data_IF_452330353217
#
_entry.id   IF_452330353217
#
_cell.length_a   1.000
_cell.length_b   1.000
_cell.length_c   1.000
_cell.angle_alpha   90.00
_cell.angle_beta   90.00
_cell.angle_gamma   90.00
#
_symmetry.space_group_name_H-M   'P 1'
#
loop_
_entity.id
_entity.type
_entity.pdbx_description
1 polymer ?
#
# COMPACT_ATOMS: atom_id res chain seq x y z
N UNK A 1 2.62 32.74 5.91
CA UNK A 1 2.91 31.68 5.40
C UNK A 1 3.41 30.06 6.32
N UNK A 2 2.71 29.16 6.52
CA UNK A 2 2.78 28.13 7.34
C UNK A 2 3.52 27.05 6.62
N UNK A 3 4.92 26.62 7.24
CA UNK A 3 6.06 26.32 6.54
C UNK A 3 5.82 24.23 7.23
N UNK A 4 5.38 23.84 5.97
CA UNK A 4 5.11 22.20 6.52
C UNK A 4 5.71 21.11 4.86
N UNK A 5 6.59 21.94 4.67
CA UNK A 5 7.50 21.36 3.56
C UNK A 5 7.49 19.54 3.57
N UNK A 6 7.51 19.46 2.34
CA UNK A 6 6.78 20.09 1.39
C UNK A 6 6.03 20.72 1.00
N UNK A 7 4.44 20.65 1.28
CA UNK A 7 3.50 21.30 1.60
C UNK A 7 3.21 22.88 2.16
N UNK A 8 3.16 23.84 1.02
CA UNK A 8 2.81 24.76 2.04
C UNK A 8 1.84 25.78 2.33
N UNK A 9 1.41 26.13 3.24
CA UNK A 9 0.23 27.13 3.78
C UNK A 9 0.68 28.51 3.34
N UNK A 10 -0.39 28.96 2.63
CA UNK A 10 -0.87 30.66 2.25
C UNK A 10 -2.29 31.19 2.72
N UNK A 11 -2.21 31.96 3.53
CA UNK A 11 -3.20 33.40 3.85
C UNK A 11 -3.46 34.07 2.64
N UNK A 12 -4.20 34.60 1.85
CA UNK A 12 -5.09 35.46 0.95
C UNK A 12 -6.19 35.96 2.06
N UNK A 13 -5.72 37.34 2.05
CA UNK A 13 -5.96 38.54 2.69
C UNK A 13 -6.27 39.70 1.88
N UNK A 14 -7.09 40.55 2.00
CA UNK A 14 -7.59 41.25 1.45
C UNK A 14 -8.41 41.82 -0.02
N UNK A 15 -8.48 42.01 -1.10
CA UNK A 15 -9.67 42.60 -1.53
C UNK A 15 -8.85 41.59 -3.44
N UNK A 16 -9.76 41.07 -3.85
CA UNK A 16 -9.61 40.21 -5.43
C UNK A 16 -10.44 41.20 -6.20
N UNK A 17 -9.80 42.42 -6.90
CA UNK A 17 -10.50 43.47 -7.77
C UNK A 17 -10.09 43.08 -8.86
N UNK A 18 -9.05 43.04 -9.28
CA UNK A 18 -8.24 42.34 -10.27
C UNK A 18 -7.50 41.63 -11.09
N UNK A 19 -7.33 41.19 -11.62
CA UNK A 19 -5.89 40.17 -12.03
C UNK A 19 -4.91 40.55 -11.60
N UNK A 20 -4.30 41.32 -11.69
CA UNK A 20 -2.78 41.42 -11.31
C UNK A 20 -2.43 41.25 -9.87
N UNK A 21 -4.02 41.74 -8.92
CA UNK A 21 -4.10 41.45 -7.22
C UNK A 21 -3.68 40.30 -7.05
N UNK A 22 -3.23 39.42 -7.56
CA UNK A 22 -2.30 37.58 -7.71
C UNK A 22 -0.54 38.01 -7.86
N UNK A 23 -0.27 38.70 -8.52
CA UNK A 23 0.63 38.85 -8.83
C UNK A 23 1.92 38.37 -7.55
N UNK A 24 1.59 38.69 -5.96
CA UNK A 24 2.27 37.98 -4.84
C UNK A 24 1.41 36.71 -4.73
N UNK A 25 1.12 36.26 -4.91
CA UNK A 25 0.70 34.27 -5.20
C UNK A 25 1.69 34.51 -6.16
N UNK A 26 2.33 34.73 -7.20
CA UNK A 26 2.87 34.09 -8.33
C UNK A 26 4.00 33.96 -7.67
N UNK A 27 5.01 35.58 -7.19
CA UNK A 27 5.83 35.37 -6.80
C UNK A 27 6.16 34.53 -5.30
N UNK A 28 5.07 34.21 -4.54
CA UNK A 28 5.42 33.11 -3.59
C UNK A 28 5.70 31.58 -4.29
N UNK A 29 5.09 31.15 -5.57
CA UNK A 29 5.16 30.24 -6.40
C UNK A 29 6.73 29.90 -6.50
N UNK A 30 7.64 30.82 -7.66
CA UNK A 30 8.62 31.57 -7.94
C UNK A 30 9.12 31.23 -6.71
N UNK A 31 9.16 31.89 -5.29
CA UNK A 31 10.04 30.66 -4.11
C UNK A 31 9.81 29.79 -3.71
N UNK A 32 8.70 29.29 -3.64
CA UNK A 32 8.62 28.00 -3.35
C UNK A 32 9.04 27.05 -4.39
N UNK A 33 9.35 27.31 -5.56
CA UNK A 33 10.06 26.27 -6.40
C UNK A 33 11.30 25.83 -6.18
N UNK A 34 12.24 27.45 -5.24
CA UNK A 34 13.52 27.07 -4.96
C UNK A 34 13.46 26.22 -3.80
N UNK A 35 12.69 26.48 -3.18
CA UNK A 35 12.49 25.12 -2.12
C UNK A 35 12.32 23.86 -1.96
N UNK A 36 12.10 23.30 -3.32
CA UNK A 36 11.56 22.13 -4.18
C UNK A 36 10.40 21.60 -3.10
N UNK A 37 9.20 22.86 -3.67
CA UNK A 37 7.65 22.61 -2.67
C UNK A 37 6.87 21.86 -3.71
N UNK A 38 5.96 21.10 -3.12
CA UNK A 38 5.12 20.22 -3.97
C UNK A 38 3.52 20.37 -3.98
N UNK A 39 3.02 21.46 -2.77
CA UNK A 39 2.19 21.17 -2.86
C UNK A 39 2.12 22.79 -2.36
N UNK A 40 0.51 23.63 -2.55
CA UNK A 40 0.24 24.76 -2.04
C UNK A 40 -1.27 25.17 -1.72
N UNK A 41 -1.33 25.07 -0.37
CA UNK A 41 -2.88 25.20 0.09
C UNK A 41 -3.32 27.09 0.19
N UNK A 42 -4.44 27.69 -0.72
CA UNK A 42 -4.57 28.80 -0.56
C UNK A 42 -5.67 29.05 0.46
N UNK A 43 -5.45 30.09 1.57
CA UNK A 43 -6.83 30.01 2.60
C UNK A 43 -7.24 31.38 1.89
N UNK A 44 -8.40 31.22 2.01
CA UNK A 44 -9.12 32.44 1.20
C UNK A 44 -10.11 33.10 2.23
N UNK A 45 -10.13 32.69 3.52
CA UNK A 45 -10.75 33.53 4.50
C UNK A 45 -10.57 35.05 4.86
N UNK A 46 -9.40 35.06 4.27
CA UNK A 46 -9.56 36.44 4.59
C UNK A 46 -9.74 37.59 3.27
N UNK A 47 -10.61 36.93 2.67
CA UNK A 47 -11.01 37.93 1.43
C UNK A 47 -12.27 38.45 1.71
N UNK A 48 -12.25 39.75 1.17
CA UNK A 48 -13.07 40.52 1.78
C UNK A 48 -14.07 40.90 0.55
N UNK A 49 -13.35 41.49 -0.82
CA UNK A 49 -14.35 42.06 -1.52
C UNK A 49 -13.90 41.36 -2.80
N UNK A 50 -14.61 40.69 -3.95
CA UNK A 50 -14.74 40.11 -4.98
C UNK A 50 -15.46 40.48 -6.35
N UNK A 51 -14.45 40.69 -7.63
CA UNK A 51 -14.80 41.73 -8.53
C UNK A 51 -14.98 40.35 -9.93
N UNK A 52 -16.01 39.77 -10.82
CA UNK A 52 -15.41 39.08 -11.36
C UNK A 52 -13.85 39.06 -12.15
N UNK A 53 -12.99 39.75 -12.61
CA UNK A 53 -12.03 40.03 -13.13
C UNK A 53 -11.15 39.46 -12.10
N UNK A 54 -11.21 39.92 -10.59
CA UNK A 54 -10.18 39.08 -9.67
C UNK A 54 -10.70 37.92 -9.48
N UNK A 55 -12.09 36.97 -9.81
CA UNK A 55 -12.24 35.56 -9.72
C UNK A 55 -11.84 35.20 -11.16
N UNK A 56 -11.98 35.38 -12.14
CA UNK A 56 -10.99 35.38 -12.86
C UNK A 56 -9.69 34.94 -13.41
N UNK A 57 -9.41 35.71 -13.24
CA UNK A 57 -7.77 35.82 -12.38
C UNK A 57 -6.99 34.59 -11.67
N UNK A 58 -8.20 34.36 -10.32
CA UNK A 58 -8.06 33.58 -9.40
C UNK A 58 -7.93 32.41 -9.75
N UNK A 59 -9.26 31.71 -10.54
CA UNK A 59 -8.98 30.35 -11.67
C UNK A 59 -8.50 30.15 -12.42
N UNK A 60 -7.69 31.21 -13.12
CA UNK A 60 -6.46 31.08 -13.95
C UNK A 60 -5.75 30.66 -12.89
N UNK A 61 -5.17 31.14 -11.66
CA UNK A 61 -4.13 30.56 -11.26
C UNK A 61 -4.29 29.66 -10.75
N UNK A 62 -5.38 28.98 -10.29
CA UNK A 62 -5.81 27.59 -9.78
C UNK A 62 -5.44 26.29 -10.68
N UNK A 63 -5.84 26.58 -12.16
CA UNK A 63 -6.03 25.89 -13.14
C UNK A 63 -4.67 26.02 -14.08
N UNK A 64 -3.91 27.16 -13.83
CA UNK A 64 -2.55 27.01 -14.42
C UNK A 64 -1.85 25.66 -14.54
N UNK A 65 -0.99 25.49 -15.66
CA UNK A 65 0.23 24.20 -15.40
C UNK A 65 1.20 25.04 -14.59
N UNK A 66 1.14 24.51 -13.32
CA UNK A 66 1.98 24.96 -12.25
C UNK A 66 3.03 23.22 -11.54
N UNK A 67 4.24 23.54 -11.68
CA UNK A 67 4.86 22.25 -11.08
C UNK A 67 4.39 21.72 -9.60
N UNK A 68 3.87 22.39 -9.30
CA UNK A 68 3.27 22.49 -7.88
C UNK A 68 1.73 22.61 -7.21
N UNK A 69 1.40 21.36 -7.19
CA UNK A 69 -0.25 21.42 -6.81
C UNK A 69 -0.59 22.68 -6.11
N UNK A 70 -1.93 23.48 -6.48
CA UNK A 70 -2.42 24.51 -6.11
C UNK A 70 -3.81 24.00 -5.62
N UNK A 71 -4.24 24.24 -4.83
CA UNK A 71 -5.41 24.26 -4.44
C UNK A 71 -6.14 25.49 -3.42
N UNK A 72 -7.36 25.55 -3.51
CA UNK A 72 -8.17 26.78 -2.25
C UNK A 72 -9.07 26.11 -1.25
N UNK A 73 -9.05 26.65 -0.01
CA UNK A 73 -9.58 26.56 1.00
C UNK A 73 -10.36 27.44 1.74
N UNK A 74 -11.39 27.61 2.33
CA UNK A 74 -12.21 28.66 3.45
C UNK A 74 -12.62 30.07 2.46
N UNK A 75 -13.11 29.57 1.28
CA UNK A 75 -13.37 30.48 0.59
C UNK A 75 -15.23 31.47 0.90
N UNK A 76 -15.19 32.52 0.79
CA UNK A 76 -16.36 33.41 1.25
C UNK A 76 -17.55 32.96 0.63
N UNK A 77 -18.71 32.63 1.93
CA UNK A 77 -19.93 32.11 0.92
C UNK A 77 -20.48 32.91 -0.49
N UNK A 78 -20.27 34.09 -0.38
CA UNK A 78 -20.64 34.85 -1.23
C UNK A 78 -19.63 34.85 -3.11
N UNK A 79 -18.58 34.40 -2.70
CA UNK A 79 -17.73 33.46 -3.75
C UNK A 79 -18.27 31.76 -4.16
N UNK A 80 -18.48 31.19 -3.41
CA UNK A 80 -18.75 29.95 -3.32
C UNK A 80 -20.16 29.78 -4.29
N UNK A 81 -21.15 31.05 -3.78
CA UNK A 81 -22.21 31.12 -4.43
C UNK A 81 -22.42 31.71 -6.01
N UNK A 82 -21.76 32.15 -5.92
CA UNK A 82 -20.66 32.56 -7.57
C UNK A 82 -20.46 31.76 -8.61
N UNK A 83 -19.76 30.89 -7.81
CA UNK A 83 -18.90 29.45 -8.61
C UNK A 83 -20.26 28.50 -8.84
N UNK A 84 -21.12 28.26 -7.75
CA UNK A 84 -21.71 27.00 -7.84
C UNK A 84 -22.66 27.47 -9.20
N UNK A 85 -22.95 28.79 -9.08
CA UNK A 85 -24.41 29.58 -10.25
C UNK A 85 -23.30 28.90 -11.68
N UNK A 86 -22.34 29.13 -11.50
CA UNK A 86 -21.39 28.28 -12.43
C UNK A 86 -21.06 27.00 -13.13
N UNK A 87 -21.58 26.28 -12.27
CA UNK A 87 -20.59 24.65 -11.83
C UNK A 87 -19.25 24.38 -12.07
N UNK A 88 -18.68 25.17 -11.15
CA UNK A 88 -17.45 25.45 -11.23
C UNK A 88 -16.47 25.06 -9.94
N UNK A 89 -16.96 24.23 -9.31
CA UNK A 89 -16.62 23.95 -7.85
C UNK A 89 -16.52 22.59 -8.01
N UNK A 90 -17.14 21.86 -8.90
CA UNK A 90 -17.14 20.76 -9.25
C UNK A 90 -15.44 20.10 -9.49
N UNK A 91 -15.24 21.33 -10.85
CA UNK A 91 -13.82 20.76 -11.61
C UNK A 91 -12.83 21.62 -10.76
N UNK A 92 -12.66 22.36 -10.04
CA UNK A 92 -11.98 23.40 -9.53
C UNK A 92 -11.56 23.14 -8.16
N UNK A 93 -10.04 22.92 -7.84
CA UNK A 93 -9.27 22.41 -6.51
C UNK A 93 -10.00 23.23 -5.11
N UNK A 94 -11.11 23.31 -5.28
CA UNK A 94 -11.51 24.05 -4.16
C UNK A 94 -12.22 23.19 -3.04
N UNK A 95 -11.90 23.72 -1.57
CA UNK A 95 -12.25 22.53 -0.50
C UNK A 95 -13.00 23.59 0.50
N UNK A 96 -13.77 22.69 1.68
CA UNK A 96 -14.14 23.54 2.74
C UNK A 96 -13.11 24.00 3.35
N UNK A 97 -12.14 23.13 3.81
CA UNK A 97 -10.89 23.31 5.33
C UNK A 97 -9.84 22.66 4.64
N UNK A 98 -8.95 22.92 5.36
CA UNK A 98 -7.68 22.84 5.58
C UNK A 98 -7.52 20.94 5.33
N UNK A 99 -7.94 20.42 6.60
CA UNK A 99 -7.51 19.18 6.40
C UNK A 99 -8.62 17.95 5.12
N UNK A 100 -10.08 18.89 4.46
CA UNK A 100 -10.01 18.41 3.13
C UNK A 100 -9.02 18.44 2.27
N UNK A 101 -8.15 19.91 2.06
CA UNK A 101 -7.26 19.92 0.90
C UNK A 101 -6.08 18.87 0.89
N UNK A 102 -6.06 18.38 2.69
CA UNK A 102 -4.78 17.80 2.83
C UNK A 102 -5.17 16.53 2.03
N UNK A 103 -6.25 16.00 2.74
CA UNK A 103 -6.31 14.57 2.16
C UNK A 103 -7.02 14.21 0.54
N UNK A 104 -6.87 15.49 -0.03
CA UNK A 104 -7.25 15.40 -1.28
C UNK A 104 -5.80 14.57 -2.54
N UNK A 105 -6.17 13.96 -3.14
CA UNK A 105 -5.59 13.24 -3.86
C UNK A 105 -4.08 14.04 -4.58
N UNK A 106 -4.37 14.91 -5.00
CA UNK A 106 -3.34 15.84 -5.74
C UNK A 106 -2.24 16.31 -4.30
N UNK A 107 -2.84 17.01 -3.13
CA UNK A 107 -2.07 16.77 -1.96
C UNK A 107 -1.29 15.79 -1.28
N UNK A 108 -1.93 14.89 -1.46
CA UNK A 108 -1.34 13.27 -1.12
C UNK A 108 -0.01 12.91 -1.93
N UNK A 109 -0.30 13.04 -3.16
CA UNK A 109 0.81 12.55 -4.06
C UNK A 109 2.18 14.00 -4.65
N UNK A 110 1.42 14.55 -3.26
CA UNK A 110 2.94 15.95 -3.12
C UNK A 110 3.30 16.12 -1.73
N UNK A 111 2.77 14.74 -1.01
CA UNK A 111 3.51 14.99 0.56
C UNK A 111 4.86 15.06 0.78
N UNK A 112 5.38 13.62 -0.03
CA UNK A 112 6.26 13.02 0.30
C UNK A 112 7.53 13.41 -1.35
N UNK A 113 7.21 13.88 -2.16
CA UNK A 113 7.98 13.55 -3.02
C UNK A 113 9.69 13.95 -2.84
N UNK A 114 10.17 14.58 -1.92
CA UNK A 114 11.52 14.20 -1.69
C UNK A 114 12.02 13.50 -0.88
N UNK A 115 11.09 12.66 -0.30
CA UNK A 115 11.26 10.88 0.37
C UNK A 115 11.44 9.70 -0.71
N UNK A 116 12.95 9.37 -0.31
CA UNK A 116 12.84 7.43 -0.78
C UNK A 116 12.47 6.91 0.14
N UNK A 117 12.19 5.94 -0.33
CA UNK A 117 11.90 4.32 0.06
C UNK A 117 12.50 3.60 -0.11
N UNK A 118 12.95 2.44 0.69
CA UNK A 118 13.30 1.26 0.97
C UNK A 118 12.46 0.01 0.87
N UNK A 119 12.55 -0.82 0.26
CA UNK A 119 11.31 -1.68 0.51
C UNK A 119 12.52 -3.42 0.01
N UNK A 120 12.52 -3.98 1.73
CA UNK A 120 13.33 -5.29 2.19
C UNK A 120 12.45 -6.28 1.39
N UNK A 121 13.30 -7.22 0.49
CA UNK A 121 13.18 -8.11 -0.63
C UNK A 121 13.51 -9.25 -0.47
N UNK A 122 14.96 -9.60 0.79
CA UNK A 122 15.90 -10.70 0.58
C UNK A 122 15.34 -11.73 1.72
N UNK A 123 14.28 -11.54 2.30
CA UNK A 123 13.67 -12.23 2.54
C UNK A 123 13.27 -13.90 2.30
N UNK A 124 13.70 -15.38 2.79
CA UNK A 124 13.57 -16.70 1.92
C UNK A 124 12.23 -17.04 1.95
N UNK A 125 11.41 -16.95 2.73
CA UNK A 125 9.75 -17.10 2.51
C UNK A 125 9.62 -18.94 3.28
N UNK A 126 10.83 -19.37 4.09
CA UNK A 126 10.42 -20.46 4.44
C UNK A 126 8.96 -21.31 4.81
N UNK A 127 8.13 -20.20 5.87
CA UNK A 127 7.38 -20.42 6.29
C UNK A 127 5.90 -20.02 5.53
N UNK A 128 6.06 -19.95 4.25
CA UNK A 128 5.23 -19.55 2.97
C UNK A 128 5.55 -20.69 1.94
N UNK A 129 6.01 -21.66 2.36
CA UNK A 129 6.16 -22.99 1.18
C UNK A 129 4.86 -23.49 1.29
N UNK A 130 4.77 -23.50 0.79
CA UNK A 130 4.92 -24.03 -1.13
C UNK A 130 5.00 -22.63 -1.89
N UNK A 131 4.32 -21.73 -1.45
CA UNK A 131 4.00 -20.48 -2.13
C UNK A 131 5.34 -19.94 -2.22
N UNK A 132 6.22 -19.80 -2.05
CA UNK A 132 7.72 -19.50 -2.53
C UNK A 132 8.68 -20.46 -2.97
N UNK A 133 8.28 -21.65 -3.35
CA UNK A 133 8.85 -23.09 -3.79
C UNK A 133 9.70 -22.25 -5.38
N UNK A 134 8.42 -20.98 -5.91
CA UNK A 134 9.49 -20.56 -7.11
C UNK A 134 9.50 -19.15 -7.41
N UNK A 135 8.98 -18.44 -6.34
CA UNK A 135 9.12 -16.97 -6.47
C UNK A 135 9.45 -16.68 -5.32
N UNK A 136 9.72 -15.09 -4.69
CA UNK A 136 10.31 -14.38 -3.41
C UNK A 136 8.28 -14.12 -3.04
N UNK A 137 8.69 -13.93 -1.26
CA UNK A 137 7.44 -13.59 -0.86
C UNK A 137 6.97 -11.78 -1.39
N UNK A 138 8.19 -10.95 -1.79
CA UNK A 138 7.10 -10.06 -2.21
C UNK A 138 6.27 -9.91 -3.59
N UNK A 139 6.38 -11.07 -4.22
CA UNK A 139 6.11 -11.31 -5.98
C UNK A 139 4.64 -12.37 -5.67
N UNK A 140 4.78 -12.62 -4.30
CA UNK A 140 3.13 -13.66 -4.22
C UNK A 140 2.01 -12.92 -4.55
N UNK A 141 0.85 -13.26 -5.67
CA UNK A 141 -0.40 -12.29 -6.13
C UNK A 141 -1.47 -12.48 -4.75
N UNK A 142 -1.95 -11.16 -4.52
CA UNK A 142 -3.09 -11.15 -3.80
C UNK A 142 -4.02 -10.38 -4.53
N UNK A 143 -5.16 -10.83 -5.15
CA UNK A 143 -6.60 -10.81 -5.91
C UNK A 143 -5.61 -9.66 -6.97
N UNK A 144 -4.60 -10.52 -8.35
CA UNK A 144 -4.22 -9.86 -9.26
C UNK A 144 -3.28 -9.19 -9.31
N UNK A 145 -2.57 -8.31 -7.69
CA UNK A 145 -1.51 -7.73 -7.97
C UNK A 145 -0.34 -8.54 -7.26
N UNK A 146 0.67 -7.97 -7.50
CA UNK A 146 2.28 -8.75 -6.49
C UNK A 146 1.87 -7.87 -5.33
N UNK A 147 2.21 -8.16 -4.12
CA UNK A 147 2.99 -7.72 -2.82
C UNK A 147 3.59 -6.61 -3.08
N UNK A 148 4.63 -6.45 -3.26
CA UNK A 148 5.18 -5.46 -3.88
C UNK A 148 4.35 -4.51 -4.97
N UNK A 149 3.82 -4.94 -5.43
CA UNK A 149 3.21 -3.75 -6.62
C UNK A 149 2.41 -3.52 -6.11
N UNK A 150 1.58 -3.68 -4.94
CA UNK A 150 -0.38 -3.28 -3.61
C UNK A 150 1.30 -1.79 -2.95
N UNK A 151 2.32 -2.22 -2.38
CA UNK A 151 3.07 -1.43 -1.66
C UNK A 151 3.53 -0.64 -2.10
N UNK A 152 4.13 -0.43 -3.84
CA UNK A 152 4.55 0.19 -4.65
C UNK A 152 3.73 1.50 -5.30
N UNK A 153 2.14 1.20 -5.74
CA UNK A 153 0.91 1.60 -5.47
C UNK A 153 0.70 2.49 -4.33
N UNK A 154 0.70 2.18 -3.56
CA UNK A 154 0.74 3.15 -1.94
C UNK A 154 1.44 3.97 -1.56
N UNK A 155 2.91 3.65 -1.80
CA UNK A 155 4.03 4.75 -2.13
C UNK A 155 3.43 5.78 -3.10
N UNK A 156 3.28 5.65 -4.10
CA UNK A 156 3.25 6.42 -5.23
C UNK A 156 1.73 7.17 -5.08
N UNK A 157 0.94 6.73 -4.62
CA UNK A 157 -0.03 7.88 -3.93
C UNK A 157 0.18 8.70 -2.91
N UNK A 158 1.75 8.91 -1.98
CA UNK A 158 1.96 9.67 -0.98
C UNK A 158 3.42 10.43 -2.34
N UNK A 159 3.15 10.57 -3.43
CA UNK A 159 4.57 10.83 -4.30
C UNK A 159 5.67 10.67 -4.12
N UNK A 160 6.29 9.44 -3.08
CA UNK A 160 7.58 9.14 -3.45
C UNK A 160 7.67 8.39 -4.81
N UNK A 161 8.70 8.95 -5.35
CA UNK A 161 9.54 8.20 -6.89
C UNK A 161 10.61 7.33 -6.38
N UNK A 162 11.23 7.35 -5.76
CA UNK A 162 13.23 6.83 -5.66
C UNK A 162 12.62 5.78 -4.56
N UNK A 163 12.82 4.30 -5.25
CA UNK A 163 12.53 3.32 -4.64
C UNK A 163 13.75 2.76 -4.32
N UNK A 164 14.74 1.95 -3.02
CA UNK A 164 15.70 1.28 -3.07
C UNK A 164 15.35 -0.39 -2.82
N UNK A 165 15.63 -0.93 -3.11
CA UNK A 165 15.61 -2.42 -2.98
C UNK A 165 16.71 -3.23 -3.15
N UNK A 166 16.51 -4.36 -2.33
CA UNK A 166 17.57 -5.65 -2.01
C UNK A 166 17.33 -6.68 -2.62
N UNK A 167 17.23 -7.13 -4.29
CA UNK A 167 16.59 -8.54 -4.92
C UNK A 167 17.82 -9.42 -3.75
N UNK A 168 17.00 -10.32 -3.56
CA UNK A 168 17.50 -11.68 -2.55
C UNK A 168 17.35 -12.98 -3.18
N UNK A 169 16.86 -14.04 -2.77
CA UNK A 169 16.24 -15.14 -3.28
C UNK A 169 15.71 -14.59 -4.23
N UNK A 170 14.89 -15.71 -5.68
CA UNK A 170 14.30 -14.78 -6.47
C UNK A 170 14.53 -13.76 -6.55
N UNK A 171 15.51 -13.23 -6.99
CA UNK A 171 15.87 -11.17 -7.15
C UNK A 171 15.02 -10.93 -8.69
N UNK A 172 15.40 -11.86 -9.81
CA UNK A 172 14.76 -11.55 -11.00
C UNK A 172 13.69 -11.50 -11.41
N UNK A 173 12.29 -11.97 -10.38
CA UNK A 173 11.44 -12.08 -10.11
C UNK A 173 10.59 -10.73 -9.46
N UNK A 174 11.79 -10.82 -8.28
CA UNK A 174 11.32 -9.78 -7.44
C UNK A 174 11.45 -7.90 -8.45
N UNK A 175 12.53 -8.07 -9.32
CA UNK A 175 13.29 -6.98 -9.98
C UNK A 175 11.53 -6.70 -11.45
N UNK A 176 11.13 -7.80 -11.59
CA UNK A 176 10.47 -7.87 -12.68
C UNK A 176 9.10 -7.23 -12.20
N UNK A 177 8.65 -7.85 -11.07
CA UNK A 177 7.33 -7.39 -10.55
C UNK A 177 7.66 -6.04 -10.39
N UNK A 178 8.59 -5.39 -9.63
CA UNK A 178 8.83 -3.85 -9.10
C UNK A 178 8.40 -2.85 -10.47
N UNK A 179 9.18 -3.90 -11.63
CA UNK A 179 9.25 -3.00 -13.29
C UNK A 179 7.95 -3.08 -13.64
N UNK A 180 7.25 -3.89 -13.55
CA UNK A 180 5.41 -4.20 -14.05
C UNK A 180 4.76 -3.31 -13.37
N UNK A 181 4.78 -2.86 -11.94
CA UNK A 181 4.04 -1.66 -10.93
C UNK A 181 5.07 -0.23 -10.97
N UNK A 182 5.75 0.14 -11.73
CA UNK A 182 6.91 0.64 -11.10
C UNK A 182 5.46 2.04 -11.34
N UNK A 183 5.04 2.24 -12.22
CA UNK A 183 4.45 3.67 -12.51
C UNK A 183 5.34 5.07 -12.76
N UNK A 184 5.25 5.34 -11.67
CA UNK A 184 6.16 6.91 -11.74
C UNK A 184 7.82 6.84 -11.41
N UNK A 185 7.71 5.65 -10.80
CA UNK A 185 8.63 5.55 -9.41
C UNK A 185 9.95 4.88 -10.55
N UNK A 186 11.05 5.49 -10.24
CA UNK A 186 12.21 4.74 -10.09
C UNK A 186 12.80 3.59 -9.38
N UNK A 187 12.80 2.83 -9.91
CA UNK A 187 13.57 1.40 -8.90
C UNK A 187 14.82 0.99 -8.71
N UNK A 188 16.10 1.23 -7.88
CA UNK A 188 16.95 0.98 -7.78
C UNK A 188 17.48 -0.25 -6.72
N UNK A 189 18.14 -1.31 -7.61
CA UNK A 189 18.13 -2.90 -6.99
C UNK A 189 19.17 -2.66 -6.72
N UNK A 190 20.02 -3.20 -5.17
CA UNK A 190 21.11 -3.43 -4.39
C UNK A 190 21.50 -4.91 -4.26
N UNK A 191 22.58 -5.92 -4.60
CA UNK A 191 22.68 -6.96 -4.26
C UNK A 191 24.06 -6.84 -3.57
N UNK A 192 24.25 -7.10 -2.46
CA UNK A 192 25.46 -7.50 -1.40
C UNK A 192 25.92 -8.26 -1.94
N UNK A 193 27.75 -7.85 -1.74
CA UNK A 193 28.33 -9.94 -2.67
C UNK A 193 28.24 -10.93 -1.71
N UNK A 194 27.51 -10.69 -0.46
CA UNK A 194 26.73 -12.33 0.20
C UNK A 194 25.58 -12.68 -0.34
N UNK A 195 24.96 -12.32 -1.31
CA UNK A 195 23.60 -12.51 -1.70
C UNK A 195 22.47 -12.88 -0.81
N UNK A 196 22.37 -12.76 0.37
CA UNK A 196 21.65 -12.69 1.32
C UNK A 196 21.76 -11.64 2.31
N UNK A 197 20.73 -10.15 1.98
CA UNK A 197 20.72 -8.98 3.00
C UNK A 197 19.96 -8.99 4.15
N UNK A 198 20.14 -9.11 5.20
CA UNK A 198 19.46 -8.41 6.51
C UNK A 198 19.16 -6.80 6.28
N UNK A 199 18.10 -6.63 7.43
CA UNK A 199 17.20 -5.07 6.65
C UNK A 199 18.55 -4.41 7.41
N UNK A 200 19.39 -4.73 8.36
CA UNK A 200 20.48 -3.66 8.78
C UNK A 200 21.26 -3.39 8.06
N UNK A 201 21.76 -4.45 6.89
CA UNK A 201 23.31 -4.49 5.85
C UNK A 201 22.59 -3.60 4.90
N UNK A 202 21.10 -3.64 4.47
CA UNK A 202 21.01 -3.05 3.62
C UNK A 202 20.76 -1.12 3.41
N UNK A 203 20.33 -1.14 4.55
CA UNK A 203 20.43 0.54 4.98
C UNK A 203 21.53 0.94 5.47
N UNK A 204 22.60 0.08 6.26
CA UNK A 204 23.79 0.64 6.54
C UNK A 204 24.87 0.87 5.03
N UNK A 205 24.49 -0.02 3.81
CA UNK A 205 25.23 0.07 2.31
C UNK A 205 24.59 0.87 1.78
N UNK A 206 23.37 1.24 1.97
CA UNK A 206 22.55 2.14 1.19
C UNK A 206 23.62 3.61 1.40
N UNK A 207 23.49 3.67 3.05
CA UNK A 207 23.71 5.06 3.67
C UNK A 207 25.87 5.17 3.47
N UNK A 208 26.02 3.99 4.38
CA UNK A 208 27.67 4.53 4.39
C UNK A 208 28.31 4.47 3.01
N UNK A 209 28.10 3.50 1.72
CA UNK A 209 28.65 3.15 0.92
C UNK A 209 28.19 3.86 -0.42
N UNK A 210 27.12 3.97 -0.35
CA UNK A 210 25.96 4.94 -1.72
C UNK A 210 25.80 6.09 -1.29
N UNK A 211 25.73 6.58 -0.23
CA UNK A 211 24.97 7.87 0.22
C UNK A 211 23.97 8.26 -0.17
N UNK A 212 23.19 6.97 -0.45
CA UNK A 212 21.76 7.00 -0.98
C UNK A 212 21.14 8.12 -0.77
N UNK A 213 21.30 8.54 0.90
CA UNK A 213 20.02 9.53 1.86
C UNK A 213 20.65 10.57 1.81
N UNK A 214 19.43 11.71 1.58
CA UNK A 214 19.93 13.13 1.78
C UNK A 214 18.76 13.46 2.77
N UNK A 215 18.09 13.05 3.18
CA UNK A 215 16.60 13.01 3.99
C UNK A 215 16.24 11.84 4.83
N UNK A 216 15.15 12.00 5.65
CA UNK A 216 14.92 10.88 6.13
C UNK A 216 13.99 9.71 5.51
N UNK A 217 14.36 8.43 5.77
CA UNK A 217 13.99 7.16 4.76
C UNK A 217 13.00 6.78 5.06
N UNK A 218 12.00 5.90 4.20
CA UNK A 218 10.78 5.51 4.83
C UNK A 218 11.33 3.67 3.97
N UNK A 219 11.33 3.20 5.17
CA UNK A 219 11.72 1.53 5.12
C UNK A 219 10.44 0.82 5.02
N UNK A 220 10.13 -0.48 4.44
CA UNK A 220 9.21 -0.76 4.03
C UNK A 220 9.14 -2.35 4.07
N UNK A 221 8.68 -3.60 5.08
CA UNK A 221 8.69 -4.98 4.37
C UNK A 221 8.34 -4.84 2.85
N UNK A 222 9.03 -6.04 1.97
CA UNK A 222 8.20 -6.22 0.63
C UNK A 222 7.32 -7.18 0.66
N UNK A 223 6.99 -7.44 1.50
CA UNK A 223 5.84 -8.99 1.64
C UNK A 223 4.73 -8.26 2.71
N UNK A 224 4.76 -6.81 2.73
CA UNK A 224 3.58 -6.62 3.47
C UNK A 224 2.19 -5.53 2.93
N UNK A 225 1.08 -5.79 3.36
CA UNK A 225 0.02 -4.91 3.08
C UNK A 225 0.04 -3.36 3.96
N UNK A 226 0.48 -2.32 2.94
CA UNK A 226 0.10 -1.18 4.17
C UNK A 226 -1.06 -0.25 3.41
N UNK A 227 -1.70 0.33 4.75
CA UNK A 227 -2.58 1.24 4.10
C UNK A 227 -2.87 2.41 5.18
N UNK A 228 -1.97 2.38 5.23
CA UNK A 228 -1.72 3.70 6.66
C UNK A 228 -1.56 5.04 5.88
N UNK A 229 -1.67 5.57 6.87
CA UNK A 229 -1.29 7.50 6.29
C UNK A 229 0.23 7.73 6.05
N UNK A 230 0.99 7.89 5.08
CA UNK A 230 2.23 7.91 5.34
C UNK A 230 3.02 9.03 5.46
N UNK A 231 2.24 10.42 4.88
CA UNK A 231 2.32 11.60 5.44
C UNK A 231 2.25 11.93 6.73
N UNK A 232 1.30 11.33 7.26
CA UNK A 232 1.26 11.44 8.62
C UNK A 232 2.36 11.04 9.33
N UNK A 233 2.71 9.66 9.34
CA UNK A 233 3.55 9.12 10.03
C UNK A 233 4.99 9.84 9.76
N UNK A 234 5.13 10.07 8.32
CA UNK A 234 6.56 11.03 8.08
C UNK A 234 6.30 12.44 8.47
N UNK A 235 5.55 13.12 9.00
CA UNK A 235 5.27 14.56 9.92
C UNK A 235 6.00 14.08 11.12
N UNK A 236 5.02 13.05 11.53
CA UNK A 236 4.91 12.59 13.03
C UNK A 236 6.34 12.29 13.86
N UNK A 237 7.29 11.77 12.80
CA UNK A 237 8.66 11.19 12.87
C UNK A 237 9.27 12.69 12.94
N UNK A 238 9.37 13.72 11.72
CA UNK A 238 10.00 15.20 11.75
C UNK A 238 9.83 15.98 12.81
N UNK A 239 8.42 16.14 12.93
CA UNK A 239 8.16 17.03 14.57
C UNK A 239 8.42 16.17 16.10
N UNK A 240 8.42 14.93 16.02
CA UNK A 240 9.03 14.30 17.25
C UNK A 240 10.92 14.25 17.36
N UNK A 241 11.45 14.92 16.47
CA UNK A 241 12.88 14.61 16.52
C UNK A 241 13.73 13.20 16.50
N UNK A 242 12.84 12.28 16.49
CA UNK A 242 13.06 10.55 16.57
C UNK A 242 14.03 10.21 15.49
N UNK A 243 15.05 9.07 15.80
CA UNK A 243 15.70 8.40 15.23
C UNK A 243 15.18 8.34 14.10
N UNK A 244 14.37 7.45 14.65
CA UNK A 244 13.43 5.82 14.18
C UNK A 244 12.03 6.26 14.73
N UNK A 245 11.29 6.13 14.09
CA UNK A 245 9.33 6.33 13.78
C UNK A 245 9.18 4.74 13.55
N UNK A 246 8.70 3.59 13.92
CA UNK A 246 7.90 2.92 13.91
C UNK A 246 6.39 2.58 13.85
N UNK A 247 5.60 2.11 12.65
CA UNK A 247 4.12 2.47 12.55
C UNK A 247 3.48 1.17 13.22
N UNK A 248 2.74 1.44 14.23
CA UNK A 248 1.77 -0.28 14.26
C UNK A 248 0.45 0.33 14.13
N UNK A 249 0.05 -0.68 13.64
CA UNK A 249 -1.53 -0.66 13.54
C UNK A 249 -2.02 -1.37 14.82
N UNK A 250 -3.69 -0.37 15.06
CA UNK A 250 -3.55 -0.81 16.46
C UNK A 250 -4.62 0.14 17.12
N UNK A 251 -5.76 0.32 17.49
CA UNK A 251 -6.58 0.54 18.41
C UNK A 251 -6.36 -0.12 20.36
N UNK A 252 -5.38 -0.07 20.83
CA UNK A 252 -5.28 0.41 22.12
C UNK A 252 -4.36 1.56 22.67
N UNK A 253 -5.01 2.19 22.97
CA UNK A 253 -4.33 3.41 23.89
C UNK A 253 -4.23 2.83 25.29
N UNK A 254 -3.86 2.03 25.68
CA UNK A 254 -3.24 0.91 26.90
C UNK A 254 -1.88 0.33 26.80
N UNK A 255 -0.91 0.86 26.60
CA UNK A 255 0.52 0.32 26.83
C UNK A 255 0.95 2.26 27.54
N UNK A 256 1.75 2.29 28.45
CA UNK A 256 1.96 3.29 29.63
C UNK A 256 3.47 3.52 28.36
N UNK A 257 4.05 4.97 28.07
CA UNK A 257 4.60 5.52 26.90
C UNK A 257 6.02 5.21 27.07
N UNK A 258 6.39 4.71 28.31
CA UNK A 258 7.24 3.75 28.86
C UNK A 258 7.32 1.93 28.12
N UNK A 259 6.49 1.17 28.12
CA UNK A 259 6.66 0.11 27.37
C UNK A 259 7.99 -0.21 26.70
N UNK A 260 9.15 -1.00 27.16
CA UNK A 260 10.21 -0.98 26.38
C UNK A 260 9.98 -2.08 25.03
N UNK A 261 10.47 -1.32 24.07
CA UNK A 261 10.70 -2.38 22.64
C UNK A 261 11.08 -3.69 22.45
N UNK A 262 10.83 -4.44 23.41
CA UNK A 262 11.44 -5.68 23.10
C UNK A 262 9.92 -6.31 23.28
N UNK A 263 8.83 -5.86 23.46
CA UNK A 263 7.34 -6.99 23.16
C UNK A 263 6.56 -6.43 22.03
N UNK A 264 7.01 -5.84 21.17
CA UNK A 264 6.41 -5.31 20.10
C UNK A 264 6.12 -6.32 18.95
N UNK A 265 5.15 -6.19 18.07
CA UNK A 265 5.17 -7.15 16.64
C UNK A 265 6.16 -6.73 15.74
N UNK A 266 6.72 -7.02 15.03
CA UNK A 266 7.78 -6.68 13.90
C UNK A 266 7.42 -5.20 13.24
N UNK A 267 7.59 -3.94 13.11
CA UNK A 267 6.76 -3.58 12.09
C UNK A 267 7.25 -3.51 10.71
N UNK A 268 5.74 -3.44 9.98
CA UNK A 268 6.05 -3.72 8.46
C UNK A 268 6.47 -2.25 7.76
N UNK A 269 6.86 -1.28 8.50
CA UNK A 269 6.65 -0.02 8.20
C UNK A 269 7.78 1.09 9.12
N UNK A 270 8.24 1.60 8.83
CA UNK A 270 9.20 2.63 9.30
C UNK A 270 9.84 3.80 8.68
N UNK A 271 9.71 5.29 9.58
CA UNK A 271 10.73 6.09 9.17
C UNK A 271 12.41 6.42 10.17
N UNK A 272 13.42 6.54 9.24
CA UNK A 272 14.17 6.44 10.06
C UNK A 272 15.42 7.56 9.31
N UNK A 273 15.76 8.04 10.34
CA UNK A 273 17.46 9.44 10.22
C UNK A 273 18.64 8.60 9.72
N UNK A 274 18.93 8.79 8.25
CA UNK A 274 20.33 7.98 8.06
C UNK A 274 21.17 7.82 8.84
N UNK A 275 21.87 9.34 9.57
CA UNK A 275 23.00 9.19 10.31
C UNK A 275 22.68 8.33 11.63
N UNK A 276 21.86 7.71 12.20
CA UNK A 276 21.75 6.80 13.20
C UNK A 276 22.02 5.15 12.93
N UNK A 277 22.06 5.43 11.23
CA UNK A 277 22.63 4.14 11.04
C UNK A 277 24.41 3.64 11.18
N UNK A 278 25.14 5.00 11.62
CA UNK A 278 26.72 4.78 11.28
C UNK A 278 27.10 4.28 12.82
N UNK A 279 26.69 4.12 14.03
CA UNK A 279 26.89 3.14 15.38
C UNK A 279 26.52 1.81 14.61
N UNK A 280 26.04 1.38 13.55
CA UNK A 280 25.39 -0.21 14.02
C UNK A 280 26.52 -0.69 13.10
N UNK A 281 27.19 -1.55 14.30
CA UNK A 281 28.36 -2.29 13.73
C UNK A 281 28.04 -3.98 13.34
N UNK A 282 26.84 -4.99 14.05
CA UNK A 282 26.65 -6.14 13.38
C UNK A 282 25.23 -6.20 12.89
N UNK A 283 25.61 -5.41 11.70
CA UNK A 283 24.47 -5.69 10.57
C UNK A 283 23.89 -6.68 9.93
N UNK A 284 24.77 -7.61 10.22
CA UNK A 284 24.37 -8.89 9.73
C UNK A 284 23.43 -10.24 10.32
N UNK A 285 23.51 -9.32 11.74
CA UNK A 285 22.50 -9.94 12.78
C UNK A 285 20.61 -9.34 12.38
N UNK A 286 20.60 -8.08 11.80
CA UNK A 286 19.62 -7.76 12.15
C UNK A 286 18.72 -7.69 11.01
N UNK A 287 18.09 -8.94 10.58
CA UNK A 287 17.57 -9.49 9.95
C UNK A 287 15.92 -8.51 9.61
N UNK A 288 15.25 -7.86 10.84
CA UNK A 288 14.11 -7.32 10.65
C UNK A 288 14.14 -5.76 11.08
N UNK A 289 12.90 -5.03 10.72
CA UNK A 289 12.89 -3.57 11.05
C UNK A 289 13.26 -3.17 12.87
N UNK A 290 12.63 -4.42 13.48
CA UNK A 290 12.41 -4.67 14.64
C UNK A 290 13.67 -4.72 15.56
N UNK A 291 14.79 -5.68 15.10
CA UNK A 291 16.09 -5.81 15.33
C UNK A 291 16.72 -4.81 15.18
N UNK A 292 16.80 -3.65 14.04
CA UNK A 292 17.06 -2.59 13.74
C UNK A 292 16.96 -1.77 14.86
N UNK A 293 15.71 -1.37 14.60
CA UNK A 293 15.02 -0.85 15.90
C UNK A 293 15.74 -1.19 17.41
N UNK A 294 15.75 -2.33 17.88
CA UNK A 294 16.15 -2.49 19.03
C UNK A 294 18.25 -2.42 19.47
N UNK A 295 18.40 -2.68 18.13
CA UNK A 295 20.09 -2.20 17.97
C UNK A 295 19.87 -0.42 18.87
N UNK A 296 19.71 0.08 17.29
CA UNK A 296 19.26 1.58 17.78
C UNK A 296 19.27 2.32 18.91
N UNK A 297 18.30 1.53 19.91
CA UNK A 297 18.29 1.52 20.82
C UNK A 297 19.29 1.53 22.24
N UNK A 298 19.87 0.31 21.64
CA UNK A 298 20.71 -0.19 22.54
C UNK A 298 21.64 1.21 22.41
N UNK A 299 22.01 1.63 21.41
CA UNK A 299 23.02 3.08 20.91
C UNK A 299 22.43 3.98 21.02
N UNK A 300 21.49 4.44 21.87
CA UNK A 300 20.61 5.33 22.88
C UNK A 300 19.78 6.08 21.71
N UNK A 301 19.77 5.61 20.28
CA UNK A 301 18.67 6.78 19.67
C UNK A 301 17.67 6.55 20.08
N UNK A 302 16.59 7.55 19.92
CA UNK A 302 15.14 8.31 20.23
C UNK A 302 14.60 7.76 18.90
N UNK A 303 13.95 5.66 19.19
CA UNK A 303 12.84 5.70 18.80
C UNK A 303 11.28 6.16 19.71
N UNK A 304 10.32 6.38 18.10
CA UNK A 304 8.94 6.58 18.94
C UNK A 304 8.43 5.33 17.84
N UNK A 305 6.88 5.31 18.19
CA UNK A 305 6.25 4.71 17.78
C UNK A 305 4.57 5.20 17.57
N UNK A 306 4.66 5.58 16.22
CA UNK A 306 3.07 5.51 15.36
C UNK A 306 2.19 4.87 15.48
N UNK A 307 1.21 4.99 16.13
CA UNK A 307 -0.17 4.73 15.72
C UNK A 307 -1.05 4.79 15.22
N UNK A 308 -2.06 3.73 14.24
CA UNK A 308 -2.19 4.42 13.64
C UNK A 308 -4.03 3.24 13.52
N UNK A 309 -4.82 4.40 13.21
CA UNK A 309 -6.17 3.38 12.20
C UNK A 309 -6.20 2.44 11.33
N UNK A 310 -5.10 3.07 10.02
CA UNK A 310 -4.46 2.28 8.85
C UNK A 310 -3.88 0.94 9.65
N UNK A 311 -4.05 0.01 8.61
CA UNK A 311 -3.37 -1.14 8.54
C UNK A 311 -2.61 -1.64 7.62
N UNK A 312 -1.53 -2.63 9.04
CA UNK A 312 -0.39 -3.13 8.22
C UNK A 312 -0.46 -4.46 8.44
N UNK A 313 -0.26 -5.30 7.60
CA UNK A 313 -0.33 -6.79 7.31
C UNK A 313 1.18 -7.43 6.70
N UNK A 314 2.03 -7.87 7.71
CA UNK A 314 2.96 -8.80 6.88
C UNK A 314 2.46 -10.15 6.56
N UNK A 315 2.94 -10.51 5.51
CA UNK A 315 2.59 -12.17 4.78
C UNK A 315 3.29 -12.99 5.39
N UNK A 316 3.40 -13.69 6.44
CA UNK A 316 4.65 -14.40 6.82
C UNK A 316 4.36 -16.22 6.57
N UNK A 317 3.30 -16.21 6.33
CA UNK A 317 2.51 -17.92 6.56
C UNK A 317 1.13 -18.20 5.29
N UNK A 318 0.99 -19.29 5.03
CA UNK A 318 -0.34 -19.95 4.34
C UNK A 318 -1.35 -19.20 4.73
N UNK A 319 -1.88 -18.69 5.87
CA UNK A 319 -2.74 -18.10 6.45
C UNK A 319 -2.57 -16.90 6.53
N UNK A 320 -2.02 -16.06 6.98
CA UNK A 320 -1.46 -14.47 6.19
C UNK A 320 -1.75 -14.57 4.87
N UNK A 321 -0.93 -14.92 3.73
CA UNK A 321 -1.30 -15.16 2.41
C UNK A 321 -2.79 -14.96 2.32
N UNK A 322 -3.95 -15.97 2.86
CA UNK A 322 -5.31 -15.83 1.98
C UNK A 322 -5.76 -14.72 2.64
N UNK A 323 -5.32 -14.77 4.55
CA UNK A 323 -5.79 -13.70 5.62
C UNK A 323 -5.68 -12.03 4.17
N UNK A 324 -4.56 -11.97 3.76
CA UNK A 324 -4.35 -10.77 2.77
C UNK A 324 -5.26 -10.41 1.39
N UNK A 325 -5.31 -11.87 1.02
CA UNK A 325 -6.31 -11.94 -0.23
C UNK A 325 -7.71 -11.79 0.37
N UNK A 326 -8.11 -11.99 1.43
CA UNK A 326 -9.56 -11.86 2.16
C UNK A 326 -9.46 -10.59 2.23
N UNK A 327 -8.49 -9.78 3.19
CA UNK A 327 -8.78 -8.20 3.23
C UNK A 327 -8.99 -7.18 1.97
N UNK A 328 -8.49 -7.93 0.80
CA UNK A 328 -8.08 -6.54 -0.10
C UNK A 328 -9.73 -7.13 -0.74
N UNK A 329 -10.32 -8.08 -1.08
CA UNK A 329 -11.29 -8.56 -1.18
C UNK A 329 -12.50 -8.11 -0.66
N UNK A 330 -12.74 -8.17 0.80
CA UNK A 330 -13.70 -7.30 1.75
C UNK A 330 -13.19 -5.99 1.33
N UNK A 331 -12.84 -5.44 1.39
CA UNK A 331 -12.45 -3.95 1.00
C UNK A 331 -11.78 -3.27 2.62
N UNK A 332 -11.18 -4.34 3.11
CA UNK A 332 -10.63 -4.28 5.04
C UNK A 332 -9.43 -3.35 4.64
N UNK A 333 -8.83 -2.80 3.53
CA UNK A 333 -7.58 -2.12 3.35
C UNK A 333 -8.01 -0.49 2.64
N UNK A 334 -7.59 0.43 2.94
CA UNK A 334 -8.42 1.08 2.36
C UNK A 334 -7.58 1.85 1.17
N UNK A 335 -8.36 2.21 0.23
CA UNK A 335 -7.66 2.24 -1.47
C UNK A 335 -6.73 0.79 -1.69
N UNK A 336 -6.92 0.01 -1.21
CA UNK A 336 -6.53 -1.55 -1.84
C UNK A 336 -7.54 -1.95 -2.83
N UNK A 337 -7.79 -2.31 -3.58
CA UNK A 337 -9.14 -2.82 -4.04
C UNK A 337 -8.54 -4.46 -5.20
N UNK A 338 -8.58 -5.22 -5.72
CA UNK A 338 -8.65 -6.28 -6.17
C UNK A 338 -7.95 -5.77 -7.91
N UNK A 339 -7.34 -6.81 -8.96
CA UNK A 339 -7.26 -6.22 -10.38
C UNK A 339 -8.39 -6.35 -11.20
N UNK A 340 -8.99 -5.69 -11.77
CA UNK A 340 -9.72 -5.84 -12.79
C UNK A 340 -10.73 -4.74 -12.77
N UNK A 341 -11.99 -5.20 -13.10
CA UNK A 341 -13.25 -4.09 -13.55
C UNK A 341 -14.58 -4.82 -11.81
N UNK A 342 -14.97 -4.13 -10.98
CA UNK A 342 -15.99 -4.17 -10.54
C UNK A 342 -17.50 -4.62 -10.98
N UNK A 343 -18.15 -5.70 -11.12
CA UNK A 343 -19.19 -6.10 -12.03
C UNK A 343 -20.36 -6.00 -11.08
N UNK A 344 -20.32 -6.31 -9.74
CA UNK A 344 -21.04 -5.65 -8.78
C UNK A 344 -20.31 -5.74 -7.38
N UNK A 345 -21.01 -5.36 -6.44
CA UNK A 345 -20.58 -4.75 -4.47
C UNK A 345 -19.72 -5.58 -4.09
N UNK A 346 -19.51 -6.81 -4.66
CA UNK A 346 -18.38 -7.96 -3.98
C UNK A 346 -17.89 -8.85 -5.31
N UNK A 347 -17.70 -8.29 -6.78
CA UNK A 347 -17.54 -9.32 -7.10
C UNK A 347 -16.40 -8.83 -8.32
N UNK A 348 -15.62 -8.63 -8.80
CA UNK A 348 -14.21 -8.38 -9.51
C UNK A 348 -13.63 -9.44 -10.33
N UNK A 349 -14.18 -8.53 -11.83
CA UNK A 349 -13.63 -9.69 -13.09
C UNK A 349 -12.33 -9.11 -13.50
N UNK A 350 -11.81 -9.57 -14.22
CA UNK A 350 -10.76 -9.16 -15.45
C UNK A 350 -11.49 -8.57 -16.35
N UNK A 351 -10.89 -7.80 -17.42
CA UNK A 351 -12.06 -7.96 -18.82
C UNK A 351 -11.88 -8.55 -20.15
N UNK A 352 -10.64 -9.47 -19.70
CA UNK A 352 -10.05 -11.06 -20.51
C UNK A 352 -10.67 -11.73 -20.08
N UNK A 353 -11.71 -11.88 -18.56
CA UNK A 353 -12.08 -13.25 -18.22
C UNK A 353 -13.09 -13.60 -18.71
N UNK A 354 -13.33 -15.22 -18.83
CA UNK A 354 -14.78 -15.21 -19.38
C UNK A 354 -15.57 -16.12 -18.16
N UNK A 355 -16.72 -15.32 -17.86
CA UNK A 355 -17.87 -16.04 -17.00
C UNK A 355 -19.14 -16.54 -17.67
N UNK A 356 -19.70 -17.75 -17.34
CA UNK A 356 -20.86 -18.25 -18.12
C UNK A 356 -21.68 -16.99 -17.54
N UNK A 357 -23.35 -16.87 -18.11
CA UNK A 357 -24.29 -16.20 -16.83
C UNK A 357 -24.85 -17.29 -16.29
N UNK A 358 -24.60 -18.60 -15.67
CA UNK A 358 -25.42 -19.02 -14.92
C UNK A 358 -24.31 -19.46 -13.86
N UNK A 359 -23.45 -18.81 -13.39
CA UNK A 359 -22.61 -19.27 -12.69
C UNK A 359 -22.70 -18.59 -11.27
N UNK A 360 -22.91 -19.06 -10.14
CA UNK A 360 -23.54 -18.44 -8.67
C UNK A 360 -22.30 -17.71 -8.35
N UNK A 361 -22.43 -16.68 -8.04
CA UNK A 361 -21.45 -15.71 -6.76
C UNK A 361 -22.46 -15.77 -5.44
N UNK A 362 -21.62 -16.02 -4.40
CA UNK A 362 -22.13 -15.52 -3.69
C UNK A 362 -21.05 -15.38 -2.38
N UNK A 363 -21.04 -13.28 -2.26
CA UNK A 363 -19.66 -13.12 -1.24
C UNK A 363 -18.76 -12.35 -1.87
N UNK A 364 -17.50 -12.56 -1.94
CA UNK A 364 -16.41 -11.78 -2.24
C UNK A 364 -15.55 -12.41 -3.53
N UNK A 365 -15.88 -12.07 -4.34
CA UNK A 365 -15.15 -12.98 -5.99
C UNK A 365 -14.12 -12.18 -6.24
N UNK A 366 -13.14 -12.41 -6.84
CA UNK A 366 -11.95 -12.14 -7.91
C UNK A 366 -11.90 -13.64 -9.28
N UNK A 367 -11.82 -12.63 -9.92
CA UNK A 367 -11.76 -13.34 -11.25
C UNK A 367 -10.54 -12.73 -12.08
N UNK A 368 -9.36 -13.40 -12.23
CA UNK A 368 -7.98 -13.31 -12.66
C UNK A 368 -8.14 -13.24 -14.31
N UNK A 369 -7.22 -12.32 -15.20
CA UNK A 369 -7.21 -12.43 -16.37
C UNK A 369 -7.03 -13.95 -17.07
N UNK A 370 -7.93 -13.83 -18.07
CA UNK A 370 -8.05 -15.24 -19.21
C UNK A 370 -8.23 -16.33 -18.72
N UNK A 371 -9.12 -16.19 -17.12
CA UNK A 371 -9.41 -17.31 -16.41
C UNK A 371 -10.87 -17.53 -16.91
N UNK A 372 -11.57 -19.26 -17.00
CA UNK A 372 -12.74 -19.47 -17.23
C UNK A 372 -13.61 -19.96 -16.62
N UNK A 373 -14.89 -19.42 -16.20
CA UNK A 373 -15.63 -20.16 -15.32
C UNK A 373 -16.92 -20.62 -15.85
N UNK A 374 -17.20 -21.79 -15.59
CA UNK A 374 -18.19 -22.90 -16.82
C UNK A 374 -19.64 -22.74 -16.08
N UNK A 375 -20.69 -22.72 -16.73
CA UNK A 375 -22.00 -22.85 -16.11
C UNK A 375 -22.22 -23.73 -14.89
N UNK A 376 -23.04 -23.41 -14.43
CA UNK A 376 -22.97 -24.21 -12.93
C UNK A 376 -22.27 -24.02 -11.89
N UNK A 377 -21.14 -23.55 -12.06
CA UNK A 377 -20.02 -23.73 -11.19
C UNK A 377 -20.92 -22.68 -9.78
N UNK A 378 -20.22 -23.26 -8.67
CA UNK A 378 -20.75 -22.14 -7.84
C UNK A 378 -19.52 -22.26 -6.76
N UNK A 379 -19.34 -20.29 -6.21
CA UNK A 379 -18.34 -19.59 -5.72
C UNK A 379 -18.44 -18.50 -4.73
N UNK A 380 -18.51 -19.17 -3.72
CA UNK A 380 -18.96 -18.86 -1.90
C UNK A 380 -18.15 -18.48 -1.22
N UNK A 381 -18.66 -17.66 -0.63
CA UNK A 381 -16.98 -16.72 0.39
C UNK A 381 -16.37 -15.99 -0.13
N UNK A 382 -15.33 -15.90 0.50
CA UNK A 382 -14.26 -15.25 -0.05
C UNK A 382 -13.11 -15.81 -1.36
N UNK A 383 -13.37 -16.04 -2.37
CA UNK A 383 -12.83 -17.07 -3.55
C UNK A 383 -11.94 -15.86 -4.14
N UNK A 384 -10.88 -16.20 -4.78
CA UNK A 384 -10.23 -15.39 -5.57
C UNK A 384 -9.55 -16.58 -5.92
N UNK A 385 -9.68 -16.28 -7.57
CA UNK A 385 -9.38 -17.26 -8.87
C UNK A 385 -7.71 -16.35 -9.67
N UNK A 386 -6.44 -16.71 -9.77
CA UNK A 386 -5.81 -16.27 -10.41
C UNK A 386 -5.97 -16.23 -12.13
N UNK A 387 -4.85 -15.99 -12.59
CA UNK A 387 -4.72 -16.29 -13.76
C UNK A 387 -5.04 -17.27 -14.51
N UNK A 388 -5.08 -17.32 -16.13
CA UNK A 388 -5.36 -18.86 -16.68
C UNK A 388 -5.96 -19.41 -15.87
N UNK A 389 -6.82 -19.74 -14.87
CA UNK A 389 -7.45 -20.60 -14.44
C UNK A 389 -8.64 -21.30 -14.96
N UNK A 390 -8.92 -22.41 -15.05
CA UNK A 390 -10.45 -22.94 -15.77
C UNK A 390 -11.01 -23.77 -14.45
N UNK A 391 -12.32 -22.98 -14.23
CA UNK A 391 -13.70 -23.56 -13.76
C UNK A 391 -14.34 -24.56 -14.21
N UNK A 392 -14.24 -25.62 -14.41
CA UNK A 392 -15.12 -26.76 -14.82
C UNK A 392 -16.27 -26.71 -14.05
N UNK A 393 -18.22 -27.15 -14.93
CA UNK A 393 -19.18 -26.99 -14.68
C UNK A 393 -19.55 -28.08 -12.92
N UNK A 394 -20.48 -27.55 -12.70
CA UNK A 394 -20.86 -28.39 -11.29
C UNK A 394 -19.47 -27.90 -9.42
N UNK A 395 -18.49 -27.20 -10.40
CA UNK A 395 -17.42 -26.95 -9.04
C UNK A 395 -17.66 -26.07 -8.14
N UNK A 396 -17.47 -26.65 -6.83
CA UNK A 396 -17.98 -25.98 -5.40
C UNK A 396 -16.59 -25.25 -4.78
N UNK A 397 -16.50 -23.88 -5.15
CA UNK A 397 -15.35 -23.16 -4.21
C UNK A 397 -16.07 -22.47 -3.23
N UNK A 398 -15.11 -22.65 -2.24
CA UNK A 398 -15.65 -21.94 -0.66
C UNK A 398 -14.64 -21.27 -0.10
N UNK A 399 -14.39 -20.11 -0.09
CA UNK A 399 -13.37 -19.50 1.10
C UNK A 399 -11.77 -19.64 0.62
N UNK A 400 -11.68 -19.81 -0.50
CA UNK A 400 -10.52 -20.63 -1.43
C UNK A 400 -9.42 -19.63 -1.95
N UNK A 401 -8.67 -20.00 -2.06
CA UNK A 401 -7.71 -19.03 -2.77
C UNK A 401 -7.23 -20.21 -4.60
N UNK A 402 -7.46 -20.45 -5.43
CA UNK A 402 -6.87 -21.08 -6.84
C UNK A 402 -5.46 -19.96 -7.70
N UNK A 403 -4.29 -20.43 -7.43
CA UNK A 403 -3.37 -20.02 -7.96
C UNK A 403 -2.95 -20.09 -9.24
N UNK A 404 -2.25 -19.26 -10.18
CA UNK A 404 -2.40 -19.25 -11.56
C UNK A 404 -1.87 -20.62 -12.09
N UNK A 405 -3.00 -20.48 -13.44
CA UNK A 405 -2.68 -21.44 -14.39
C UNK A 405 -3.60 -22.95 -14.02
N UNK A 406 -4.17 -22.94 -13.13
CA UNK A 406 -4.86 -24.05 -12.44
C UNK A 406 -6.32 -24.60 -12.82
N UNK A 407 -6.63 -25.58 -13.71
CA UNK A 407 -7.27 -25.90 -13.74
C UNK A 407 -8.36 -27.32 -12.86
N UNK A 408 -9.29 -26.81 -12.47
CA UNK A 408 -10.19 -27.56 -11.56
C UNK A 408 -11.54 -28.34 -12.59
N UNK A 409 -10.87 -29.76 -12.37
CA UNK A 409 -12.10 -30.55 -12.88
C UNK A 409 -13.57 -30.23 -12.78
N UNK A 410 -14.53 -30.84 -13.50
CA UNK A 410 -15.79 -30.97 -13.29
C UNK A 410 -16.68 -31.77 -12.11
N UNK A 411 -17.00 -30.99 -10.99
CA UNK A 411 -17.36 -31.38 -9.66
C UNK A 411 -16.50 -31.50 -9.04
N UNK A 412 -15.18 -30.49 -8.90
CA UNK A 412 -14.52 -29.81 -8.25
C UNK A 412 -14.71 -29.28 -6.94
N UNK A 413 -14.33 -29.89 -5.62
CA UNK A 413 -14.77 -29.30 -4.29
C UNK A 413 -13.38 -28.55 -3.56
N UNK A 414 -13.43 -27.25 -3.63
CA UNK A 414 -12.58 -26.52 -3.10
C UNK A 414 -13.11 -25.80 -2.09
N UNK A 415 -12.42 -26.34 -0.71
CA UNK A 415 -12.85 -25.35 0.52
C UNK A 415 -12.01 -24.98 1.50
N UNK A 416 -11.79 -23.83 1.83
CA UNK A 416 -10.76 -23.07 2.68
C UNK A 416 -9.45 -23.49 2.45
N UNK A 417 -9.32 -24.17 1.28
CA UNK A 417 -7.86 -24.23 0.63
C UNK A 417 -6.92 -22.83 0.25
N UNK A 418 -6.01 -22.66 -0.27
CA UNK A 418 -4.74 -22.80 -1.25
C UNK A 418 -4.22 -23.47 -2.08
N UNK A 419 -4.15 -23.54 -3.27
CA UNK A 419 -3.91 -24.77 -4.13
C UNK A 419 -3.74 -23.99 -5.71
N UNK A 420 -2.92 -24.91 -6.14
CA UNK A 420 -2.62 -24.72 -7.60
C UNK A 420 -2.84 -25.97 -8.81
N UNK A 421 -2.13 -26.79 -9.72
CA UNK A 421 -2.22 -27.88 -10.24
C UNK A 421 -1.80 -28.86 -9.61
N UNK A 422 -0.78 -29.09 -8.49
CA UNK A 422 0.35 -29.71 -8.23
C UNK A 422 0.52 -29.83 -6.48
N UNK A 423 -0.03 -28.90 -5.84
CA UNK A 423 -0.63 -28.89 -4.62
C UNK A 423 -1.62 -28.43 -3.74
N UNK A 424 -1.88 -28.60 -2.58
CA UNK A 424 -2.80 -27.91 -2.23
C UNK A 424 -2.68 -27.44 -0.35
N UNK A 425 -3.02 -26.91 0.05
CA UNK A 425 -3.41 -26.84 1.93
C UNK A 425 -4.24 -25.93 2.35
N UNK A 426 -4.48 -26.52 3.70
CA UNK A 426 -5.83 -25.34 4.24
C UNK A 426 -5.28 -24.45 5.03
N UNK A 427 -5.62 -23.54 4.13
CA UNK A 427 -5.08 -22.09 4.84
C UNK A 427 -5.41 -21.89 6.30
N UNK A 428 -6.91 -22.28 7.13
CA UNK A 428 -6.71 -22.17 8.62
C UNK A 428 -5.57 -22.61 9.46
N UNK A 429 -5.11 -23.84 8.99
CA UNK A 429 -4.23 -24.36 9.64
C UNK A 429 -2.59 -24.19 9.10
N UNK A 430 -2.57 -23.11 8.12
CA UNK A 430 -1.10 -22.91 7.77
C UNK A 430 -0.39 -21.69 8.53
N UNK A 431 -0.34 -22.17 9.94
CA UNK A 431 -0.39 -20.54 10.68
C UNK A 431 1.66 -20.75 10.93
N UNK A 432 2.14 -21.42 10.13
CA UNK A 432 3.66 -22.05 10.43
C UNK A 432 3.88 -22.63 11.91
N UNK A 433 3.02 -22.75 12.87
CA UNK A 433 3.04 -23.55 14.24
C UNK A 433 2.54 -25.10 14.67
N UNK A 434 1.31 -24.92 13.46
CA UNK A 434 0.56 -26.13 13.61
C UNK A 434 1.60 -27.44 12.58
N UNK A 435 1.31 -28.75 13.71
CA UNK A 435 1.84 -30.01 13.01
C UNK A 435 2.25 -30.02 11.69
N UNK A 436 3.33 -30.22 10.80
CA UNK A 436 3.43 -30.81 9.80
C UNK A 436 1.70 -31.73 9.21
N UNK A 437 1.22 -31.31 8.96
CA UNK A 437 0.47 -31.90 7.91
C UNK A 437 0.77 -32.30 6.73
N UNK A 438 0.94 -33.35 6.29
CA UNK A 438 1.47 -33.73 5.01
C UNK A 438 0.65 -32.69 3.87
N UNK A 439 1.41 -32.29 2.79
CA UNK A 439 0.17 -31.62 1.39
C UNK A 439 -0.94 -33.18 1.22
N UNK A 440 -1.93 -33.20 1.21
CA UNK A 440 -2.92 -34.16 0.88
C UNK A 440 -1.95 -34.92 -0.50
N UNK A 441 -1.64 -36.06 -0.53
CA UNK A 441 -1.26 -36.53 -1.70
C UNK A 441 -1.83 -36.57 -2.89
N UNK A 442 -1.01 -35.85 -4.00
CA UNK A 442 -2.26 -35.46 -5.31
C UNK A 442 -3.21 -36.86 -5.52
N UNK A 443 -2.46 -38.16 -5.56
CA UNK A 443 -3.69 -39.44 -5.78
C UNK A 443 -4.96 -39.04 -5.23
N UNK A 444 -5.32 -37.97 -4.24
CA UNK A 444 -6.63 -37.57 -3.28
C UNK A 444 -7.45 -36.77 -4.40
N UNK A 445 -6.84 -36.06 -5.42
CA UNK A 445 -7.36 -35.30 -5.91
C UNK A 445 -8.15 -35.98 -7.50
N UNK A 446 -8.70 -37.33 -7.15
CA UNK A 446 -9.14 -37.95 -7.77
C UNK A 446 -10.16 -39.15 -7.26
N UNK A 447 -11.40 -39.22 -8.07
CA UNK A 447 -12.92 -38.93 -7.30
C UNK A 447 -13.34 -39.61 -6.32
N UNK A 448 -14.00 -39.51 -5.84
CA UNK A 448 -15.08 -40.35 -4.72
C UNK A 448 -14.55 -40.02 -3.11
N UNK A 449 -14.67 -39.50 -2.99
CA UNK A 449 -15.08 -39.46 -1.14
C UNK A 449 -16.25 -38.20 -0.76
N UNK A 450 -17.71 -38.59 -0.95
CA UNK A 450 -18.57 -37.77 -0.56
C UNK A 450 -18.17 -37.55 0.66
N UNK A 451 -18.49 -36.30 1.01
CA UNK A 451 -18.58 -36.05 2.34
C UNK A 451 -20.06 -36.73 3.07
N UNK A 452 -19.58 -36.63 4.02
CA UNK A 452 -20.46 -37.48 5.06
C UNK A 452 -20.67 -36.49 5.85
N UNK A 453 -21.74 -36.22 5.61
CA UNK A 453 -22.72 -34.92 6.39
C UNK A 453 -22.93 -35.60 7.73
N UNK A 454 -22.18 -35.54 8.74
CA UNK A 454 -22.69 -36.15 9.86
C UNK A 454 -24.03 -35.79 10.19
N UNK A 455 -25.43 -35.66 9.92
CA UNK A 455 -26.62 -35.64 10.00
C UNK A 455 -26.75 -35.83 11.58
N UNK A 456 -26.72 -35.12 12.09
CA UNK A 456 -27.23 -35.48 13.84
C UNK A 456 -29.06 -35.93 14.11
N UNK A 457 -29.01 -37.06 14.10
CA UNK A 457 -30.00 -37.62 14.65
C UNK A 457 -30.50 -37.27 16.06
N UNK A 458 -31.54 -36.63 15.99
CA UNK A 458 -32.55 -36.87 17.42
C UNK A 458 -32.02 -36.40 18.80
#
# INVERSE_FOLDING_TARGET
IEDRAPVYIVKLSGDLRHADTLHPLQNILARLRQKKASALAVSCAGVQRVSASGIAGFLDFLVADHPVAVSAYDLPRHLITRLNNHGLTTVLPIFKTLAATLQSDAFRQSSLTTTSAVILGAGTGQRLWPLTQSQCAPCLDIAGVPLVGRLQGHLSRYGIRTIFSNPGHFGDNLITAMRQHSGPMQSLFFTPNTGLSTAGQVLADLHQVHAAFEEDVLVANGNALVSIDLAELVHFHKNSGADMTIALSGSSTLMPANSRAGNQPDPAVCVIKPECLQGITDTACLSTIGDVSKSLTTLGAKIRVFRTAGKTLQVRTGHDFYTAVHAILTGALDGQAPSGQQIDETVWHHPTARVHSNTLFEGHIHIGAHSVVDKTAILKGCVSLGRRCKVDAHSYLRDSVVLDNTTLAQNALVDRQVANETWSFSHPFADGRSTRVLPLEPSMMSASQEPRIALGSA
#
